data_IF_420598585437
#
_entry.id   IF_420598585437
#
_cell.length_a   1.000
_cell.length_b   1.000
_cell.length_c   1.000
_cell.angle_alpha   90.00
_cell.angle_beta   90.00
_cell.angle_gamma   90.00
#
_symmetry.space_group_name_H-M   'P 1'
#
loop_
_entity.id
_entity.type
_entity.pdbx_description
1 polymer ?
#
# COMPACT_ATOMS: atom_id res chain seq x y z
N UNK A 1 34.04 9.44 34.71
CA UNK A 1 33.26 9.70 34.24
C UNK A 1 33.42 10.14 32.83
N UNK A 2 33.37 9.44 32.06
CA UNK A 2 33.68 9.88 30.63
C UNK A 2 31.98 9.44 29.70
N UNK A 3 31.29 11.09 29.69
CA UNK A 3 30.54 10.70 29.12
C UNK A 3 30.78 10.64 27.50
N UNK A 4 30.10 10.16 26.64
CA UNK A 4 30.63 9.62 25.12
C UNK A 4 30.15 10.07 24.37
N UNK A 5 30.46 10.85 23.31
CA UNK A 5 30.67 12.26 22.40
C UNK A 5 29.79 11.47 21.01
N UNK A 6 28.97 10.09 21.59
CA UNK A 6 28.42 9.43 20.16
C UNK A 6 27.37 9.45 20.21
N UNK A 7 26.31 10.01 21.33
CA UNK A 7 25.32 10.45 21.36
C UNK A 7 24.52 11.79 20.50
N UNK A 8 25.60 12.67 20.35
CA UNK A 8 25.11 13.97 19.35
C UNK A 8 25.14 14.14 18.11
N UNK A 9 25.77 13.03 17.52
CA UNK A 9 26.11 13.36 15.81
C UNK A 9 25.09 12.47 15.40
N UNK A 10 24.30 11.44 15.52
CA UNK A 10 23.24 10.87 15.06
C UNK A 10 21.39 11.46 15.38
N UNK A 11 21.47 12.18 16.71
CA UNK A 11 20.40 13.37 16.24
C UNK A 11 20.53 14.87 15.36
N UNK A 12 21.67 14.88 14.75
CA UNK A 12 22.19 15.98 13.83
C UNK A 12 21.80 15.67 12.72
N UNK A 13 21.95 14.37 12.57
CA UNK A 13 22.14 13.30 10.97
C UNK A 13 20.38 13.54 10.45
N UNK A 14 19.59 12.95 11.69
CA UNK A 14 17.86 12.80 11.29
C UNK A 14 17.33 14.28 11.43
N UNK A 15 17.90 15.14 11.94
CA UNK A 15 16.90 16.39 11.63
C UNK A 15 17.28 16.81 10.18
N UNK A 16 18.48 16.80 10.00
CA UNK A 16 18.88 17.47 8.98
C UNK A 16 18.23 16.43 7.30
N UNK A 17 18.17 14.96 7.52
CA UNK A 17 17.59 14.58 6.94
C UNK A 17 15.82 14.33 6.78
N UNK A 18 15.74 14.49 8.09
CA UNK A 18 13.84 14.90 7.94
C UNK A 18 13.54 16.42 7.26
N UNK A 19 14.29 17.67 7.80
CA UNK A 19 14.00 18.76 7.49
C UNK A 19 14.51 19.35 5.99
N UNK A 20 15.01 18.56 5.02
CA UNK A 20 14.95 18.68 3.77
C UNK A 20 14.61 17.49 2.86
N UNK A 21 13.64 16.45 3.56
CA UNK A 21 12.52 15.96 2.55
C UNK A 21 11.49 16.23 2.81
N UNK A 22 10.68 16.98 4.20
CA UNK A 22 9.78 17.44 4.56
C UNK A 22 9.25 18.75 3.79
N UNK A 23 10.41 19.42 3.77
CA UNK A 23 9.93 20.95 2.70
C UNK A 23 9.12 20.36 1.15
N UNK A 24 9.20 19.61 0.54
CA UNK A 24 9.38 19.25 -0.28
C UNK A 24 7.65 18.19 -0.16
N UNK A 25 7.82 17.47 0.14
CA UNK A 25 6.54 16.67 0.27
C UNK A 25 4.94 17.23 0.87
N UNK A 26 4.95 18.63 1.33
CA UNK A 26 3.90 19.68 1.47
C UNK A 26 2.99 19.65 0.11
N UNK A 27 3.88 19.42 -1.34
CA UNK A 27 2.92 19.85 -2.40
C UNK A 27 2.99 18.55 -2.68
N UNK A 28 2.59 17.39 -2.27
CA UNK A 28 2.52 16.23 -2.47
C UNK A 28 0.73 16.10 -2.32
N UNK A 29 -0.33 15.92 -3.58
CA UNK A 29 -1.80 16.49 -3.21
C UNK A 29 -2.18 15.17 -3.71
N UNK A 30 -3.17 14.49 -3.05
CA UNK A 30 -3.84 13.36 -3.59
C UNK A 30 -3.98 12.21 -2.63
N UNK A 31 -4.60 11.50 -2.67
CA UNK A 31 -4.11 9.87 -1.75
C UNK A 31 -3.77 8.78 -3.17
N UNK A 32 -3.16 7.59 -2.22
CA UNK A 32 -2.11 6.53 -2.48
C UNK A 32 -2.91 5.73 -1.89
N UNK A 33 -2.82 4.45 -2.84
CA UNK A 33 -3.52 2.77 -2.46
C UNK A 33 -2.45 2.02 -2.56
N UNK A 34 -1.71 1.58 -1.82
CA UNK A 34 -0.66 0.21 -1.75
C UNK A 34 -0.99 -0.73 -1.93
N UNK A 35 -1.32 -1.52 -3.56
CA UNK A 35 -1.73 -2.37 -3.67
C UNK A 35 -0.93 -3.83 -4.64
N UNK A 36 -1.41 -4.78 -4.40
CA UNK A 36 -0.91 -5.82 -4.84
C UNK A 36 -1.19 -7.34 -4.11
N UNK A 37 -0.89 -8.69 -4.15
CA UNK A 37 -0.86 -9.84 -3.98
C UNK A 37 -0.69 -9.97 -2.66
N UNK A 38 -1.43 -11.01 -1.40
CA UNK A 38 -0.76 -11.51 0.21
C UNK A 38 0.50 -11.52 -0.10
N UNK A 39 1.24 -11.63 1.37
CA UNK A 39 2.38 -11.21 1.74
C UNK A 39 3.31 -10.11 0.92
N UNK A 40 2.69 -9.39 -0.37
CA UNK A 40 3.65 -8.47 -0.84
C UNK A 40 3.96 -7.51 0.17
N UNK A 41 3.52 -7.13 1.73
CA UNK A 41 3.59 -6.19 2.73
C UNK A 41 3.58 -4.97 2.46
N UNK A 42 1.75 -4.97 1.84
CA UNK A 42 1.30 -3.29 1.74
C UNK A 42 0.99 -2.82 3.16
N UNK A 43 0.50 -3.78 4.55
CA UNK A 43 0.27 -2.72 5.89
C UNK A 43 1.58 -2.63 6.40
N UNK A 44 3.03 -3.15 6.07
CA UNK A 44 3.83 -2.67 6.35
C UNK A 44 4.83 -1.88 5.67
N UNK A 45 4.49 -1.71 4.65
CA UNK A 45 4.70 -0.40 3.70
C UNK A 45 3.74 0.64 3.93
N UNK A 46 2.66 0.72 4.05
CA UNK A 46 1.91 1.82 4.33
C UNK A 46 2.21 2.48 5.65
N UNK A 47 2.28 1.72 6.67
CA UNK A 47 2.89 1.80 7.93
C UNK A 47 4.06 2.77 7.76
N UNK A 48 5.09 2.49 7.52
CA UNK A 48 6.38 3.00 7.08
C UNK A 48 6.03 4.47 6.45
N UNK A 49 5.43 4.51 5.26
CA UNK A 49 5.01 5.49 4.49
C UNK A 49 4.27 6.71 5.36
N UNK A 50 3.22 6.22 5.71
CA UNK A 50 2.43 7.16 6.63
C UNK A 50 3.03 7.90 7.60
N UNK A 51 4.05 7.15 8.70
CA UNK A 51 4.51 7.90 9.52
C UNK A 51 5.81 8.37 9.05
N UNK A 52 6.40 8.46 7.75
CA UNK A 52 7.51 9.47 7.36
C UNK A 52 6.37 10.49 6.69
N UNK A 53 4.90 10.45 6.35
CA UNK A 53 4.76 11.74 5.64
C UNK A 53 3.87 12.44 6.38
N UNK A 54 3.54 12.18 7.80
CA UNK A 54 2.72 12.45 8.30
C UNK A 54 1.22 12.23 7.72
N UNK A 55 0.90 11.06 7.21
CA UNK A 55 -0.23 10.90 6.44
C UNK A 55 -1.21 9.92 7.71
N UNK A 56 -2.36 9.58 6.88
CA UNK A 56 -3.47 8.42 7.79
C UNK A 56 -3.48 7.46 7.11
N UNK A 57 -3.45 6.34 7.83
CA UNK A 57 -3.65 4.75 6.95
C UNK A 57 -4.81 4.72 7.36
N UNK A 58 -5.49 3.69 6.53
CA UNK A 58 -7.03 3.12 6.00
C UNK A 58 -6.56 1.67 5.47
N UNK A 59 -6.44 0.85 6.76
CA UNK A 59 -6.49 -0.63 6.30
C UNK A 59 -7.52 -1.26 5.67
N UNK A 60 -7.59 -1.03 4.34
CA UNK A 60 -9.16 -1.76 3.53
C UNK A 60 -9.26 -2.96 4.02
N UNK A 61 -8.50 -4.08 4.69
CA UNK A 61 -9.27 -5.22 5.12
C UNK A 61 -9.84 -5.10 6.49
N UNK A 62 -10.09 -3.96 7.31
CA UNK A 62 -11.04 -3.79 8.74
C UNK A 62 -11.94 -3.62 7.62
N UNK A 63 -12.43 -2.78 6.51
CA UNK A 63 -13.41 -2.17 6.05
C UNK A 63 -14.45 -3.24 5.02
N UNK A 64 -14.02 -4.72 5.29
CA UNK A 64 -15.00 -5.84 5.19
C UNK A 64 -16.13 -6.43 5.49
N UNK A 65 -17.18 -6.36 4.99
CA UNK A 65 -18.28 -6.91 5.50
C UNK A 65 -17.93 -8.45 6.10
N UNK A 66 -18.73 -8.91 7.32
CA UNK A 66 -18.73 -9.94 7.90
C UNK A 66 -18.73 -11.21 7.47
N UNK A 67 -19.38 -11.14 5.85
CA UNK A 67 -19.78 -12.36 5.11
C UNK A 67 -18.42 -12.41 4.61
N UNK A 68 -17.82 -11.19 3.60
CA UNK A 68 -16.56 -11.44 3.52
C UNK A 68 -15.06 -12.06 4.33
N UNK A 69 -15.14 -11.67 5.52
CA UNK A 69 -14.47 -12.07 6.54
C UNK A 69 -14.66 -13.52 6.81
N UNK A 70 -15.84 -13.84 6.55
CA UNK A 70 -16.29 -15.42 6.69
C UNK A 70 -16.06 -16.11 5.66
N UNK A 71 -15.94 -16.22 4.81
CA UNK A 71 -15.09 -16.56 3.40
C UNK A 71 -14.17 -16.75 3.53
N UNK A 72 -13.30 -15.53 3.96
CA UNK A 72 -11.81 -15.22 3.81
C UNK A 72 -11.07 -16.66 4.82
N UNK A 73 -11.91 -16.04 5.91
CA UNK A 73 -11.68 -16.99 6.95
C UNK A 73 -11.74 -18.90 6.65
N UNK A 74 -12.74 -18.96 5.48
CA UNK A 74 -12.68 -20.12 5.10
C UNK A 74 -11.96 -20.79 4.24
N UNK A 75 -10.95 -19.94 3.83
CA UNK A 75 -10.20 -20.19 2.39
C UNK A 75 -11.13 -19.60 0.55
N UNK A 76 -12.48 -19.50 1.41
CA UNK A 76 -12.83 -19.26 -0.08
C UNK A 76 -12.85 -17.87 -0.24
N UNK A 77 -11.85 -17.57 -1.98
CA UNK A 77 -11.81 -16.49 -2.75
C UNK A 77 -13.07 -15.66 -2.71
N UNK A 78 -12.88 -14.11 -2.12
CA UNK A 78 -14.56 -13.36 -2.82
C UNK A 78 -14.46 -12.99 -4.51
N UNK A 79 -15.52 -13.07 -4.33
CA UNK A 79 -16.13 -12.66 -6.09
C UNK A 79 -15.87 -11.24 -6.81
N UNK A 80 -16.29 -10.95 -7.60
CA UNK A 80 -16.08 -9.65 -8.19
C UNK A 80 -17.84 -9.00 -6.76
N UNK A 81 -18.75 -9.68 -7.18
CA UNK A 81 -19.74 -9.11 -6.59
C UNK A 81 -19.61 -8.74 -4.78
N UNK A 82 -18.91 -9.46 -4.16
CA UNK A 82 -18.27 -9.46 -3.00
C UNK A 82 -17.56 -7.98 -2.23
N UNK A 83 -16.72 -7.90 -3.63
CA UNK A 83 -15.94 -6.97 -3.87
C UNK A 83 -16.32 -5.49 -3.78
N UNK A 84 -17.48 -5.51 -4.69
CA UNK A 84 -18.21 -4.20 -5.42
C UNK A 84 -18.98 -3.62 -4.01
N UNK A 85 -19.70 -3.81 -3.23
CA UNK A 85 -19.62 -2.86 -2.17
C UNK A 85 -18.48 -2.63 -1.25
N UNK A 86 -17.73 -3.69 -1.25
CA UNK A 86 -16.30 -2.90 -0.37
C UNK A 86 -15.33 -2.19 -0.92
N UNK A 87 -15.45 -1.90 -2.33
CA UNK A 87 -14.74 -0.75 -3.00
C UNK A 87 -15.55 0.39 -2.68
N UNK A 88 -16.68 0.42 -2.44
CA UNK A 88 -17.00 1.96 -2.70
C UNK A 88 -17.69 2.18 -1.07
N UNK A 89 -17.42 1.56 -0.40
CA UNK A 89 -17.01 1.86 0.81
C UNK A 89 -15.44 2.16 1.25
N UNK A 90 -14.64 1.84 0.32
CA UNK A 90 -13.36 2.42 0.76
C UNK A 90 -13.08 3.50 -0.17
N UNK A 91 -13.48 3.60 -1.29
CA UNK A 91 -13.56 4.97 -2.24
C UNK A 91 -14.18 6.11 -1.03
N UNK A 92 -14.99 5.79 -0.61
CA UNK A 92 -15.35 6.91 1.00
C UNK A 92 -14.97 7.10 1.61
N UNK A 93 -14.13 5.94 2.25
CA UNK A 93 -13.33 6.15 3.11
C UNK A 93 -11.94 7.04 2.66
N UNK A 94 -11.99 7.01 1.80
CA UNK A 94 -10.38 7.82 1.28
C UNK A 94 -10.54 9.12 0.81
N UNK A 95 -12.27 9.64 0.62
CA UNK A 95 -12.87 10.86 0.43
C UNK A 95 -12.65 11.47 2.12
N UNK A 96 -13.45 11.09 2.90
CA UNK A 96 -13.74 11.13 4.49
C UNK A 96 -12.08 11.50 5.10
N UNK A 97 -11.02 10.89 4.60
CA UNK A 97 -9.91 11.22 5.38
C UNK A 97 -8.71 12.11 4.87
N UNK A 98 -9.31 12.38 3.46
CA UNK A 98 -8.65 13.34 2.72
C UNK A 98 -7.51 13.03 1.62
N UNK A 99 -7.09 14.30 1.51
CA UNK A 99 -5.61 14.12 0.37
C UNK A 99 -4.52 13.26 1.12
N UNK A 100 -4.29 13.37 2.40
CA UNK A 100 -3.06 12.69 3.09
C UNK A 100 -3.47 11.79 3.53
N UNK A 101 -3.88 10.52 2.73
CA UNK A 101 -4.56 9.38 3.33
C UNK A 101 -3.83 8.26 2.22
N UNK A 102 -3.65 7.24 2.72
CA UNK A 102 -2.85 6.26 2.06
C UNK A 102 -3.76 5.07 2.71
N UNK A 103 -4.34 3.77 1.88
CA UNK A 103 -5.38 2.65 1.59
C UNK A 103 -4.44 1.56 1.48
N UNK A 104 -4.70 0.57 2.41
CA UNK A 104 -4.12 -0.52 1.91
C UNK A 104 -5.17 -1.40 1.12
N UNK A 105 -4.89 -1.95 -0.16
CA UNK A 105 -6.13 -2.60 -1.08
C UNK A 105 -5.79 -3.68 -1.87
N UNK A 106 -5.65 -4.85 -2.56
CA UNK A 106 -5.26 -5.61 -3.30
C UNK A 106 -5.38 -5.22 -4.41
N UNK A 107 -6.31 -4.72 -5.06
CA UNK A 107 -7.05 -3.69 -5.92
C UNK A 107 -6.22 -4.47 -7.58
N UNK A 108 -6.85 -5.82 -7.56
CA UNK A 108 -5.64 -6.69 -8.33
C UNK A 108 -5.90 -6.25 -9.99
N UNK A 109 -7.86 -6.37 -10.10
CA UNK A 109 -8.06 -5.99 -11.30
C UNK A 109 -8.17 -4.82 -11.86
N UNK A 110 -7.77 -4.65 -13.16
CA UNK A 110 -8.14 -2.74 -13.77
C UNK A 110 -9.22 -2.10 -12.88
N UNK A 111 -10.62 -3.16 -13.50
CA UNK A 111 -12.14 -2.79 -12.96
C UNK A 111 -12.01 -2.18 -11.30
N UNK A 112 -11.15 -3.09 -10.58
CA UNK A 112 -11.40 -2.58 -9.42
C UNK A 112 -10.14 -1.32 -8.43
N UNK A 113 -9.74 -0.98 -9.36
CA UNK A 113 -8.80 0.52 -9.53
C UNK A 113 -9.55 1.75 -10.29
N UNK A 114 -10.19 1.27 -11.17
CA UNK A 114 -11.03 2.09 -12.01
C UNK A 114 -12.88 2.53 -10.84
N UNK A 115 -13.20 1.32 -10.34
CA UNK A 115 -14.36 1.38 -9.15
C UNK A 115 -13.53 2.17 -8.18
N UNK A 116 -12.07 2.67 -7.62
CA UNK A 116 -11.87 3.45 -6.63
C UNK A 116 -11.76 4.62 -7.35
N UNK A 117 -11.16 5.04 -8.89
CA UNK A 117 -10.72 6.14 -9.30
C UNK A 117 -12.15 6.83 -9.55
N UNK A 118 -13.26 5.99 -10.16
CA UNK A 118 -14.80 6.90 -9.96
C UNK A 118 -15.43 7.27 -8.62
N UNK A 119 -14.69 7.50 -7.54
CA UNK A 119 -14.76 8.08 -6.51
C UNK A 119 -13.67 8.93 -6.28
N UNK A 120 -12.97 8.68 -6.04
CA UNK A 120 -11.41 9.41 -6.26
C UNK A 120 -10.75 9.93 -7.33
N UNK A 121 -10.97 11.12 -8.34
CA UNK A 121 -10.57 10.91 -9.49
C UNK A 121 -8.85 10.56 -9.79
N UNK A 122 -8.10 11.22 -9.03
CA UNK A 122 -6.63 11.93 -8.86
C UNK A 122 -5.84 10.70 -8.09
N UNK A 123 -6.50 9.39 -8.04
CA UNK A 123 -6.06 8.15 -6.75
C UNK A 123 -4.63 7.89 -7.69
N UNK A 124 -3.69 7.74 -6.91
CA UNK A 124 -2.36 6.53 -7.22
C UNK A 124 -2.35 5.76 -6.50
N UNK A 125 -1.74 5.14 -6.98
CA UNK A 125 -1.57 3.62 -6.87
C UNK A 125 0.01 3.19 -6.95
N UNK A 126 0.31 2.55 -5.72
CA UNK A 126 1.34 1.92 -5.45
C UNK A 126 1.99 0.30 -5.46
N UNK A 127 2.17 -0.56 -6.40
CA UNK A 127 2.08 -1.68 -7.21
C UNK A 127 3.18 -2.17 -6.62
N UNK A 128 3.18 -3.49 -5.38
CA UNK A 128 3.98 -4.04 -4.80
C UNK A 128 4.28 -5.23 -5.37
N UNK A 129 4.81 -5.66 -6.28
CA UNK A 129 5.27 -6.34 -7.61
C UNK A 129 5.93 -8.01 -6.70
N UNK A 130 5.69 -8.93 -6.49
CA UNK A 130 6.42 -10.17 -6.19
C UNK A 130 5.85 -11.34 -7.00
N UNK A 131 6.72 -12.74 -6.72
CA UNK A 131 6.50 -13.73 -7.94
C UNK A 131 5.51 -14.53 -6.90
N UNK A 132 4.86 -15.62 -7.44
CA UNK A 132 4.07 -16.27 -6.81
C UNK A 132 4.98 -17.15 -5.88
N UNK A 133 6.23 -17.48 -6.01
CA UNK A 133 6.72 -18.16 -5.28
C UNK A 133 7.81 -17.73 -3.79
N UNK A 134 8.05 -16.09 -4.24
CA UNK A 134 7.98 -15.17 -3.02
C UNK A 134 6.75 -14.71 -2.04
N UNK A 135 5.56 -14.90 -2.58
CA UNK A 135 4.23 -14.27 -2.17
C UNK A 135 4.08 -15.52 -1.24
N UNK A 136 4.06 -16.68 -1.37
CA UNK A 136 3.39 -18.51 -0.84
C UNK A 136 4.97 -18.10 0.21
N UNK A 137 6.24 -18.07 0.12
CA UNK A 137 7.20 -18.07 0.99
C UNK A 137 6.82 -17.32 2.22
N UNK A 138 6.17 -16.12 1.49
CA UNK A 138 6.12 -14.70 2.52
C UNK A 138 4.88 -15.14 3.82
N UNK A 139 4.13 -15.51 3.03
CA UNK A 139 2.95 -15.80 3.78
C UNK A 139 2.68 -17.33 4.78
N UNK A 140 3.31 -18.15 4.02
CA UNK A 140 3.69 -19.16 5.00
C UNK A 140 4.62 -19.14 6.65
N UNK A 141 5.41 -17.79 6.73
CA UNK A 141 5.84 -17.51 7.82
C UNK A 141 5.07 -16.66 8.53
N UNK A 142 3.87 -16.94 8.37
CA UNK A 142 3.17 -15.90 9.09
C UNK A 142 2.60 -16.47 10.44
N UNK A 143 3.10 -15.96 11.51
CA UNK A 143 2.53 -16.66 12.26
C UNK A 143 0.91 -16.29 13.13
N UNK A 144 0.10 -17.30 13.34
CA UNK A 144 -1.08 -17.45 13.20
C UNK A 144 -2.23 -17.06 12.28
N UNK A 145 -1.80 -16.76 10.84
CA UNK A 145 -2.69 -16.64 10.18
C UNK A 145 -2.93 -17.78 9.03
N UNK A 146 -3.73 -18.48 8.98
CA UNK A 146 -4.35 -19.68 8.02
C UNK A 146 -4.97 -18.97 6.56
N UNK A 147 -3.69 -18.39 6.34
CA UNK A 147 -3.81 -18.23 4.37
C UNK A 147 -2.99 -19.68 4.11
N UNK A 148 -4.83 -19.72 3.31
CA UNK A 148 -4.40 -21.30 2.41
C UNK A 148 -3.21 -20.67 1.08
N UNK A 149 -2.29 -21.45 0.55
CA UNK A 149 -1.95 -21.40 -0.71
C UNK A 149 -2.74 -21.43 -1.98
N UNK A 150 -4.14 -21.85 -1.79
CA UNK A 150 -4.82 -22.03 -2.93
C UNK A 150 -5.31 -20.25 -2.84
N UNK A 151 -5.35 -19.43 -2.19
CA UNK A 151 -5.59 -17.91 -2.01
C UNK A 151 -5.08 -17.22 -2.16
N UNK A 152 -3.48 -17.27 -2.48
CA UNK A 152 -2.30 -17.03 -3.14
C UNK A 152 -2.62 -17.27 -4.62
N UNK A 153 -2.99 -18.31 -4.65
CA UNK A 153 -3.14 -18.74 -6.41
C UNK A 153 -4.15 -18.20 -7.24
N UNK A 154 -5.12 -18.25 -6.11
CA UNK A 154 -6.61 -17.29 -6.52
C UNK A 154 -6.29 -15.54 -6.70
N UNK A 155 -5.65 -14.90 -6.16
CA UNK A 155 -5.05 -13.84 -6.28
C UNK A 155 -4.06 -13.52 -7.34
N UNK A 156 -3.17 -14.34 -7.61
CA UNK A 156 -2.51 -14.37 -9.29
C UNK A 156 -2.90 -14.58 -10.14
N UNK A 157 -3.97 -15.56 -10.00
CA UNK A 157 -5.29 -15.69 -11.01
C UNK A 157 -5.66 -14.33 -11.45
N UNK A 158 -5.89 -13.64 -10.53
CA UNK A 158 -7.27 -12.31 -10.75
C UNK A 158 -6.21 -11.36 -10.86
N UNK A 159 -4.91 -11.31 -10.88
CA UNK A 159 -3.30 -10.15 -11.44
C UNK A 159 -3.47 -9.89 -12.42
N UNK A 160 -4.60 -8.50 -12.61
CA UNK A 160 -4.57 -7.96 -13.91
C UNK A 160 -2.53 -6.78 -13.48
N UNK A 161 -1.71 -6.89 -13.91
CA UNK A 161 -0.82 -6.42 -14.18
C UNK A 161 -0.76 -4.71 -14.31
N UNK A 162 -0.09 -3.96 -13.69
CA UNK A 162 -1.39 -2.43 -14.68
C UNK A 162 0.57 -2.10 -15.29
N UNK A 163 0.32 -2.75 -16.32
CA UNK A 163 1.71 -1.84 -17.36
C UNK A 163 0.83 -1.15 -18.19
N UNK A 164 1.70 0.35 -17.87
CA UNK A 164 1.41 1.70 -18.42
C UNK A 164 0.47 2.02 -18.27
N UNK A 165 -0.35 1.59 -16.93
CA UNK A 165 -1.88 2.31 -16.36
C UNK A 165 -1.00 3.78 -15.61
N UNK A 166 -1.63 4.93 -16.53
CA UNK A 166 -1.67 5.88 -15.52
C UNK A 166 -1.87 6.24 -14.22
N UNK A 167 -0.58 6.95 -13.28
CA UNK A 167 -1.09 7.57 -12.00
C UNK A 167 -0.70 5.94 -11.63
N UNK A 168 -0.14 4.46 -11.75
CA UNK A 168 0.66 3.21 -11.03
C UNK A 168 2.08 3.46 -10.73
N UNK A 169 2.72 3.70 -9.65
CA UNK A 169 4.24 3.13 -9.82
C UNK A 169 3.91 1.54 -9.71
N UNK A 170 4.63 0.35 -10.34
CA UNK A 170 5.12 -0.72 -9.71
C UNK A 170 6.61 -0.74 -9.51
N UNK A 171 6.91 -1.46 -8.26
CA UNK A 171 7.95 -1.64 -7.23
C UNK A 171 8.68 -2.90 -6.83
N UNK A 172 9.40 -3.27 -6.84
CA UNK A 172 9.99 -4.81 -6.41
C UNK A 172 9.86 -4.47 -4.92
N UNK A 173 8.62 -5.53 -4.51
CA UNK A 173 8.90 -5.70 -3.16
C UNK A 173 9.56 -6.26 -2.61
N UNK A 174 10.66 -7.29 -2.63
CA UNK A 174 11.54 -7.89 -1.86
C UNK A 174 12.94 -6.36 -1.92
N UNK A 175 13.26 -5.47 -2.48
CA UNK A 175 13.88 -4.36 -2.11
C UNK A 175 13.63 -4.09 -0.19
N UNK A 176 14.73 -3.16 0.20
CA UNK A 176 13.65 -2.92 1.92
C UNK A 176 13.24 -1.95 1.48
N UNK A 177 12.67 -1.39 2.79
CA UNK A 177 11.10 -0.26 2.52
C UNK A 177 11.67 0.96 2.69
N UNK A 178 13.04 1.18 3.07
CA UNK A 178 13.77 2.34 2.86
C UNK A 178 13.84 2.93 1.29
N UNK A 179 14.65 1.95 0.66
CA UNK A 179 14.48 2.18 -0.96
C UNK A 179 12.85 2.07 -1.49
N UNK A 180 12.23 1.65 -1.59
CA UNK A 180 11.08 1.42 -1.95
C UNK A 180 10.36 2.82 -1.27
N UNK A 181 10.63 3.19 0.17
CA UNK A 181 10.17 4.71 0.28
C UNK A 181 10.86 5.68 -0.64
N UNK A 182 11.66 5.67 -0.84
CA UNK A 182 12.54 6.69 -1.42
C UNK A 182 12.11 6.59 -2.84
N UNK A 183 11.62 5.55 -3.79
CA UNK A 183 11.05 5.71 -4.53
C UNK A 183 9.95 6.04 -4.98
N UNK A 184 8.79 5.87 -4.69
CA UNK A 184 7.59 5.82 -4.04
C UNK A 184 7.35 7.83 -3.67
N UNK A 185 8.34 7.96 -2.69
CA UNK A 185 8.48 10.03 -2.40
C UNK A 185 9.10 10.50 -3.86
N UNK A 186 9.76 10.20 -4.26
CA UNK A 186 10.61 10.82 -5.44
C UNK A 186 9.84 10.78 -6.85
N UNK A 187 8.83 9.40 -7.03
CA UNK A 187 7.54 9.52 -7.74
C UNK A 187 6.27 10.32 -7.94
N UNK A 188 5.97 10.50 -6.23
CA UNK A 188 4.73 11.54 -5.43
C UNK A 188 5.12 12.94 -5.59
N UNK A 189 6.51 13.29 -5.79
CA UNK A 189 6.63 14.62 -5.82
C UNK A 189 7.29 14.84 -7.86
N UNK A 190 7.03 14.03 -8.21
CA UNK A 190 7.30 14.34 -9.81
C UNK A 190 5.75 14.66 -10.03
N UNK A 191 5.40 16.12 -10.79
CA UNK A 191 4.95 16.57 -11.54
C UNK A 191 4.60 15.93 -12.58
N UNK A 192 3.28 15.23 -12.61
CA UNK A 192 2.86 14.51 -13.92
C UNK A 192 3.53 15.47 -14.86
N UNK A 193 3.88 15.89 -15.51
CA UNK A 193 4.39 16.38 -16.92
C UNK A 193 3.03 16.16 -17.90
N UNK A 194 2.01 16.99 -18.27
CA UNK A 194 1.13 16.67 -18.97
C UNK A 194 1.38 17.31 -20.33
#
# INVERSE_FOLDING_TARGET
>A
MVFTQRSFIYTIWDSAIQNSSMNGLAEVTGPVVIMGVAGCGKSSFAAALTHALGWQLIEGDDYHPPENVNKMRAGIPLTDEDRAGWLVVLAQALVQHGPQAVLTCSALKKSYRDSLRRGVPDLRFVHLELTREQSIARVSQRPGHYFQPTLVDSQFAALEKPVNEAGVLTVDATLPIETIQAQVCAWLQAKECV
#
